data_IF_770140154404
#
_entry.id   IF_770140154404
#
_cell.length_a   1.000
_cell.length_b   1.000
_cell.length_c   1.000
_cell.angle_alpha   90.00
_cell.angle_beta   90.00
_cell.angle_gamma   90.00
#
_symmetry.space_group_name_H-M   'P 1'
#
loop_
_entity.id
_entity.type
_entity.pdbx_description
1 polymer ?
#
# COMPACT_ATOMS: atom_id res chain seq x y z
N UNK A 1 -59.17 -43.65 -85.45
CA UNK A 1 -57.90 -44.22 -85.97
C UNK A 1 -56.85 -43.07 -86.67
N UNK A 2 -56.52 -42.14 -85.85
CA UNK A 2 -55.84 -41.59 -85.92
C UNK A 2 -54.44 -41.43 -84.68
N UNK A 3 -53.38 -41.43 -84.55
CA UNK A 3 -51.92 -40.76 -85.52
C UNK A 3 -51.13 -41.80 -84.66
N UNK A 4 -50.00 -41.89 -85.28
CA UNK A 4 -48.44 -41.34 -85.57
C UNK A 4 -47.92 -40.21 -85.23
N UNK A 5 -46.82 -40.26 -85.21
CA UNK A 5 -45.82 -39.29 -85.51
C UNK A 5 -45.13 -38.83 -84.24
N UNK A 6 -44.33 -38.95 -83.82
CA UNK A 6 -43.01 -38.18 -83.53
C UNK A 6 -43.57 -36.52 -83.48
N UNK A 7 -42.75 -35.82 -82.33
CA UNK A 7 -42.31 -35.42 -81.89
C UNK A 7 -40.71 -35.02 -81.04
N UNK A 8 -39.86 -34.61 -81.31
CA UNK A 8 -38.92 -34.55 -80.44
C UNK A 8 -38.65 -33.32 -79.81
N UNK A 9 -38.31 -33.22 -78.30
CA UNK A 9 -37.93 -32.33 -76.94
C UNK A 9 -38.13 -31.09 -77.53
N UNK A 10 -38.59 -29.96 -76.18
CA UNK A 10 -37.60 -29.35 -75.59
C UNK A 10 -36.85 -29.96 -73.90
N UNK A 11 -35.69 -29.18 -74.19
CA UNK A 11 -35.24 -29.82 -72.55
C UNK A 11 -35.41 -28.62 -71.78
N UNK A 12 -35.37 -29.32 -70.70
CA UNK A 12 -35.02 -28.29 -68.83
C UNK A 12 -36.07 -27.56 -68.66
N UNK A 13 -36.71 -27.96 -67.68
CA UNK A 13 -36.76 -27.37 -66.36
C UNK A 13 -36.08 -28.51 -65.15
N UNK A 14 -35.03 -28.28 -64.44
CA UNK A 14 -34.66 -29.00 -63.21
C UNK A 14 -35.85 -29.11 -62.09
N UNK A 15 -36.47 -29.79 -61.42
CA UNK A 15 -36.89 -30.48 -60.52
C UNK A 15 -36.27 -29.58 -59.14
N UNK A 16 -37.00 -29.19 -57.90
CA UNK A 16 -36.95 -28.39 -57.23
C UNK A 16 -35.73 -28.56 -56.27
N UNK A 17 -35.03 -28.29 -55.90
CA UNK A 17 -33.90 -28.38 -54.73
C UNK A 17 -34.42 -28.04 -53.33
N UNK A 18 -34.83 -29.02 -52.21
CA UNK A 18 -35.54 -29.10 -50.99
C UNK A 18 -34.93 -28.10 -49.98
N UNK A 19 -35.72 -27.29 -48.83
CA UNK A 19 -35.85 -25.97 -48.50
C UNK A 19 -33.96 -26.00 -48.02
N UNK A 20 -33.62 -24.21 -48.26
CA UNK A 20 -32.53 -23.60 -47.55
C UNK A 20 -32.94 -23.27 -46.18
N UNK A 21 -31.63 -23.39 -45.49
CA UNK A 21 -31.48 -22.18 -44.12
C UNK A 21 -32.07 -22.47 -42.81
N UNK A 22 -31.44 -23.45 -41.91
CA UNK A 22 -32.03 -23.33 -40.63
C UNK A 22 -30.55 -22.41 -40.27
N UNK A 23 -31.30 -21.12 -39.51
CA UNK A 23 -29.86 -20.51 -39.22
C UNK A 23 -29.00 -20.95 -38.08
N UNK A 24 -27.82 -20.77 -37.75
CA UNK A 24 -26.82 -21.58 -37.03
C UNK A 24 -27.34 -21.15 -35.62
N UNK A 25 -27.98 -21.63 -34.49
CA UNK A 25 -28.47 -21.91 -33.53
C UNK A 25 -27.02 -20.90 -32.53
N UNK A 26 -26.68 -20.34 -32.36
CA UNK A 26 -25.91 -19.71 -30.79
C UNK A 26 -25.82 -20.11 -29.42
N UNK A 27 -25.33 -21.29 -29.76
CA UNK A 27 -25.79 -22.26 -28.60
C UNK A 27 -24.08 -22.36 -28.55
N UNK A 28 -23.37 -21.95 -27.70
CA UNK A 28 -21.77 -22.05 -27.50
C UNK A 28 -21.65 -23.88 -27.40
N UNK A 29 -21.04 -24.64 -27.90
CA UNK A 29 -20.70 -25.80 -27.48
C UNK A 29 -19.06 -26.14 -26.80
N UNK A 30 -19.34 -26.01 -25.80
CA UNK A 30 -18.11 -26.02 -25.06
C UNK A 30 -16.98 -27.74 -25.54
N UNK A 31 -16.35 -27.28 -26.02
CA UNK A 31 -15.21 -28.49 -26.50
C UNK A 31 -14.63 -28.92 -24.87
N UNK A 32 -14.51 -29.86 -24.38
CA UNK A 32 -13.81 -29.64 -22.97
C UNK A 32 -12.40 -30.41 -23.56
N UNK A 33 -11.41 -29.08 -22.72
CA UNK A 33 -9.90 -29.85 -23.15
C UNK A 33 -9.78 -30.26 -21.62
N UNK A 34 -9.14 -31.25 -22.16
CA UNK A 34 -8.54 -31.82 -20.92
C UNK A 34 -7.76 -31.13 -19.96
N UNK A 35 -8.44 -30.89 -18.65
CA UNK A 35 -7.75 -30.20 -17.38
C UNK A 35 -6.64 -30.56 -17.57
N UNK A 36 -5.30 -29.75 -18.10
CA UNK A 36 -4.31 -30.04 -17.47
C UNK A 36 -4.07 -29.51 -16.14
N UNK A 37 -3.95 -29.19 -15.17
CA UNK A 37 -3.62 -29.17 -14.07
C UNK A 37 -4.11 -27.72 -12.93
N UNK A 38 -4.24 -27.93 -12.00
CA UNK A 38 -4.28 -26.69 -11.14
C UNK A 38 -3.52 -25.77 -11.19
N UNK A 39 -4.72 -24.28 -11.62
CA UNK A 39 -3.69 -23.16 -12.11
C UNK A 39 -3.40 -22.75 -11.50
N UNK A 40 -2.97 -23.08 -9.79
CA UNK A 40 -2.23 -21.88 -8.88
C UNK A 40 -0.81 -22.75 -8.51
N UNK A 41 -0.38 -23.07 -9.92
CA UNK A 41 1.43 -23.87 -9.80
C UNK A 41 1.84 -23.34 -11.21
N UNK A 42 1.52 -22.37 -11.85
CA UNK A 42 2.37 -21.98 -13.04
C UNK A 42 3.86 -21.44 -12.54
N UNK A 43 4.46 -22.05 -12.56
CA UNK A 43 6.30 -22.16 -12.77
C UNK A 43 6.80 -21.72 -11.82
N UNK A 44 6.73 -20.99 -10.96
CA UNK A 44 7.02 -20.03 -10.01
C UNK A 44 8.44 -20.48 -9.22
N UNK A 45 9.72 -21.32 -9.72
CA UNK A 45 10.86 -22.02 -8.56
C UNK A 45 11.58 -20.70 -7.65
N UNK A 46 11.42 -20.86 -6.64
CA UNK A 46 12.15 -19.82 -6.03
C UNK A 46 13.06 -20.61 -5.33
N UNK A 47 14.60 -20.23 -5.44
CA UNK A 47 15.67 -20.76 -4.85
C UNK A 47 15.70 -19.49 -3.35
N UNK A 48 15.45 -20.37 -2.18
CA UNK A 48 15.66 -19.03 -1.30
C UNK A 48 17.45 -18.87 -0.80
N UNK A 49 17.70 -17.82 -0.54
CA UNK A 49 19.44 -17.56 -0.21
C UNK A 49 19.66 -18.52 1.07
N UNK A 50 20.72 -19.46 1.08
CA UNK A 50 21.09 -20.29 1.79
C UNK A 50 22.10 -20.41 2.44
N UNK A 51 22.83 -19.99 3.81
CA UNK A 51 24.05 -19.65 3.99
C UNK A 51 25.30 -20.65 4.26
N UNK A 52 26.13 -21.30 3.31
CA UNK A 52 26.87 -22.00 3.17
C UNK A 52 27.70 -21.99 3.85
N UNK A 53 27.74 -21.59 5.07
CA UNK A 53 28.92 -21.67 6.35
C UNK A 53 28.11 -22.18 7.69
N UNK A 54 28.65 -23.62 7.59
CA UNK A 54 28.07 -24.60 9.08
C UNK A 54 28.10 -23.23 10.56
N UNK A 55 26.72 -23.42 11.28
CA UNK A 55 26.45 -22.59 12.43
C UNK A 55 26.12 -21.50 11.98
N UNK A 56 25.90 -20.74 10.76
CA UNK A 56 25.26 -19.49 10.63
C UNK A 56 24.27 -19.43 10.14
N UNK A 57 22.83 -19.04 11.37
CA UNK A 57 20.95 -19.03 10.73
C UNK A 57 21.28 -18.13 9.73
N UNK A 58 19.87 -18.81 8.43
CA UNK A 58 19.78 -18.32 7.13
C UNK A 58 19.52 -16.69 6.68
N UNK A 59 19.70 -16.00 6.05
CA UNK A 59 19.41 -14.66 5.70
C UNK A 59 17.75 -14.06 6.28
N UNK A 60 17.27 -13.11 6.74
CA UNK A 60 16.18 -13.08 7.43
C UNK A 60 15.71 -13.56 8.48
N UNK A 61 16.92 -14.98 9.64
CA UNK A 61 16.28 -15.39 10.84
C UNK A 61 16.43 -14.02 12.13
N UNK A 62 15.18 -13.49 12.68
CA UNK A 62 15.51 -13.25 14.24
C UNK A 62 16.31 -13.37 15.03
N UNK A 63 16.94 -11.83 14.93
CA UNK A 63 17.92 -11.94 16.20
C UNK A 63 17.72 -11.80 17.52
N UNK A 64 16.56 -11.17 17.53
CA UNK A 64 15.88 -10.64 19.14
C UNK A 64 14.62 -10.64 18.84
N UNK A 65 13.83 -10.41 19.78
CA UNK A 65 12.19 -9.63 19.65
C UNK A 65 12.28 -8.60 20.62
N UNK A 66 11.26 -7.75 19.89
CA UNK A 66 11.45 -6.35 20.54
C UNK A 66 9.54 -6.14 19.98
N UNK A 67 9.52 -5.08 21.23
CA UNK A 67 8.37 -4.06 20.68
C UNK A 67 8.24 -3.57 19.24
N UNK A 68 7.01 -3.42 18.32
CA UNK A 68 6.72 -2.94 17.56
C UNK A 68 6.04 -1.42 17.96
N UNK A 69 6.78 -0.63 16.83
CA UNK A 69 5.64 0.98 17.30
C UNK A 69 4.72 0.96 17.75
N UNK A 70 3.95 -0.23 16.41
CA UNK A 70 2.34 -0.28 17.12
C UNK A 70 2.24 -0.80 18.23
N UNK A 71 2.22 -1.85 18.27
CA UNK A 71 2.71 -2.40 19.70
C UNK A 71 2.93 -1.66 21.37
N UNK A 72 3.87 -0.57 20.87
CA UNK A 72 3.99 0.32 21.96
C UNK A 72 2.54 1.28 21.94
N UNK A 73 1.98 1.88 20.53
CA UNK A 73 1.14 2.30 20.75
C UNK A 73 -0.41 1.78 21.68
N UNK A 74 -0.41 0.42 21.31
CA UNK A 74 -1.46 -0.48 21.72
C UNK A 74 -1.29 -0.31 23.11
N UNK A 75 0.21 -0.72 23.39
CA UNK A 75 0.16 -0.54 25.29
C UNK A 75 -0.01 1.00 25.84
N UNK A 76 0.14 1.69 24.96
CA UNK A 76 0.42 2.86 25.69
C UNK A 76 -1.63 3.70 25.66
N UNK A 77 -2.50 2.98 24.75
CA UNK A 77 -4.03 3.29 24.73
C UNK A 77 -4.49 2.47 25.62
N UNK A 78 -3.98 1.40 25.87
CA UNK A 78 -4.77 0.46 27.00
C UNK A 78 -4.41 0.89 28.41
N UNK A 79 -2.90 1.13 28.43
CA UNK A 79 -2.64 2.01 29.70
C UNK A 79 -3.64 2.94 29.78
N UNK A 80 -3.94 3.81 29.10
CA UNK A 80 -4.74 5.42 29.48
C UNK A 80 -5.90 5.06 29.71
N UNK A 81 -6.43 3.14 30.10
CA UNK A 81 -8.08 2.90 30.05
C UNK A 81 -8.90 3.55 28.58
N UNK A 82 -8.05 3.57 27.62
CA UNK A 82 -8.61 3.93 26.47
C UNK A 82 -9.60 2.95 25.62
N UNK A 83 -10.62 3.00 25.15
CA UNK A 83 -11.12 1.98 23.95
C UNK A 83 -10.15 1.72 22.87
N UNK A 84 -11.03 0.55 21.97
CA UNK A 84 -9.98 0.30 20.51
C UNK A 84 -10.14 1.73 19.82
N UNK A 85 -10.95 1.88 20.24
CA UNK A 85 -11.48 4.11 19.61
C UNK A 85 -10.42 4.55 19.95
N UNK A 86 -9.68 4.51 21.06
CA UNK A 86 -8.46 5.69 21.70
C UNK A 86 -9.11 6.64 22.46
N UNK A 87 -9.73 7.62 22.50
CA UNK A 87 -9.52 8.90 23.58
C UNK A 87 -11.50 8.80 23.51
N UNK A 88 -11.96 8.18 22.06
CA UNK A 88 -13.49 8.22 22.09
C UNK A 88 -14.27 7.08 22.73
N UNK A 89 -15.45 6.95 23.18
CA UNK A 89 -16.18 6.15 24.20
C UNK A 89 -16.25 4.79 23.65
N UNK A 90 -16.72 5.01 22.11
CA UNK A 90 -17.01 3.35 21.04
C UNK A 90 -16.76 4.09 19.39
N UNK A 91 -17.37 2.79 18.96
CA UNK A 91 -17.32 2.53 17.72
C UNK A 91 -18.25 4.21 16.76
N UNK A 92 -19.41 4.18 17.41
CA UNK A 92 -20.62 5.08 16.75
C UNK A 92 -19.49 6.55 17.04
N UNK A 93 -19.25 6.87 18.04
CA UNK A 93 -18.68 8.29 18.40
C UNK A 93 -17.41 8.54 17.25
N UNK A 94 -16.21 7.32 17.47
CA UNK A 94 -15.32 7.73 16.77
C UNK A 94 -15.42 7.60 15.17
N UNK A 95 -17.09 6.95 14.31
CA UNK A 95 -17.41 7.38 13.35
C UNK A 95 -18.25 8.52 12.87
N UNK A 96 -18.99 9.36 14.02
CA UNK A 96 -18.94 10.32 14.09
C UNK A 96 -17.57 11.47 14.04
N UNK A 97 -16.62 11.33 14.55
CA UNK A 97 -15.29 11.80 14.75
C UNK A 97 -14.81 11.96 13.19
N UNK A 98 -14.78 10.67 12.94
CA UNK A 98 -14.28 10.47 11.29
C UNK A 98 -14.87 11.41 10.29
N UNK A 99 -16.51 11.48 10.61
CA UNK A 99 -17.08 11.87 9.38
C UNK A 99 -16.53 13.22 9.63
N UNK A 100 -17.24 14.66 10.90
CA UNK A 100 -17.25 15.49 11.29
C UNK A 100 -15.40 15.99 10.44
N UNK A 101 -14.11 15.27 10.84
CA UNK A 101 -12.57 15.99 10.60
C UNK A 101 -12.96 15.70 8.99
N UNK A 102 -13.65 14.69 8.28
CA UNK A 102 -13.21 14.96 6.74
C UNK A 102 -14.50 15.80 6.19
N UNK A 103 -15.56 16.09 6.27
CA UNK A 103 -16.69 16.60 5.87
C UNK A 103 -17.16 17.63 5.78
N UNK A 104 -16.80 18.73 7.37
CA UNK A 104 -16.98 19.36 8.05
C UNK A 104 -16.05 20.88 8.60
N UNK A 105 -16.06 21.66 8.58
CA UNK A 105 -14.94 22.75 9.00
C UNK A 105 -15.28 23.01 10.55
N UNK A 106 -14.31 23.40 10.51
CA UNK A 106 -13.92 24.14 12.90
C UNK A 106 -15.69 24.63 12.98
N UNK A 107 -15.91 25.28 12.28
CA UNK A 107 -17.25 26.20 12.74
C UNK A 107 -18.32 25.09 12.32
N UNK A 108 -18.50 24.79 11.58
CA UNK A 108 -19.78 23.71 11.13
C UNK A 108 -19.95 22.47 12.38
N UNK A 109 -18.59 22.52 12.92
CA UNK A 109 -18.27 21.28 13.89
C UNK A 109 -19.40 21.94 15.08
N UNK A 110 -18.25 23.38 15.56
CA UNK A 110 -19.09 24.04 16.63
C UNK A 110 -20.80 23.97 16.22
N UNK A 111 -20.75 24.50 14.91
CA UNK A 111 -22.55 24.79 14.88
C UNK A 111 -23.21 23.10 14.97
N UNK A 112 -22.79 21.65 14.53
CA UNK A 112 -23.25 20.63 14.88
C UNK A 112 -23.56 20.43 15.97
N UNK A 113 -22.18 20.32 16.60
CA UNK A 113 -22.32 20.15 18.57
C UNK A 113 -23.41 21.05 18.98
N UNK A 114 -23.85 22.39 18.66
CA UNK A 114 -24.85 23.14 19.62
C UNK A 114 -26.01 22.44 19.07
N UNK A 115 -26.54 21.67 18.01
CA UNK A 115 -27.27 20.78 17.99
C UNK A 115 -28.54 20.66 18.54
N UNK A 116 -29.69 20.29 19.13
CA UNK A 116 -30.38 19.83 20.21
C UNK A 116 -30.40 18.63 20.24
N UNK A 117 -29.66 17.19 19.05
CA UNK A 117 -29.28 16.11 18.93
C UNK A 117 -28.46 15.81 19.70
N UNK A 118 -26.91 16.19 19.06
CA UNK A 118 -26.21 15.85 19.98
C UNK A 118 -25.91 16.52 21.46
N UNK A 119 -26.43 17.56 21.74
CA UNK A 119 -26.60 18.21 22.88
C UNK A 119 -27.85 17.09 23.39
N UNK A 120 -28.72 16.82 23.26
CA UNK A 120 -29.90 15.57 24.00
C UNK A 120 -28.62 14.80 24.88
N UNK A 121 -28.69 14.26 26.14
CA UNK A 121 -28.00 13.26 26.94
C UNK A 121 -28.21 11.91 26.19
N UNK A 122 -29.20 11.40 24.79
CA UNK A 122 -29.38 10.34 23.93
C UNK A 122 -27.72 10.20 23.49
N UNK A 123 -26.86 10.79 22.52
CA UNK A 123 -26.18 11.08 22.10
C UNK A 123 -24.85 10.49 22.93
N UNK A 124 -24.33 11.26 23.87
CA UNK A 124 -23.64 11.25 25.04
C UNK A 124 -22.48 11.44 24.83
N UNK A 125 -22.35 12.61 23.61
CA UNK A 125 -20.81 12.73 23.17
C UNK A 125 -19.82 13.03 24.07
N UNK A 126 -18.85 12.72 24.33
CA UNK A 126 -17.72 12.83 24.93
C UNK A 126 -16.89 14.63 24.92
N UNK A 127 -17.80 14.95 23.89
CA UNK A 127 -16.75 16.52 23.29
C UNK A 127 -18.20 17.30 22.78
N UNK A 128 -18.32 18.62 23.28
CA UNK A 128 -19.24 19.54 23.68
C UNK A 128 -19.11 20.55 22.87
N UNK A 129 -17.83 20.91 22.41
CA UNK A 129 -17.34 21.86 21.10
C UNK A 129 -16.42 21.44 20.71
N UNK A 130 -15.87 22.34 19.62
CA UNK A 130 -14.88 22.13 18.20
C UNK A 130 -13.59 21.83 18.84
N UNK A 131 -13.33 23.27 20.30
CA UNK A 131 -11.74 22.55 20.90
C UNK A 131 -11.81 21.41 21.95
N UNK A 132 -12.68 20.95 22.30
CA UNK A 132 -12.86 19.84 22.83
C UNK A 132 -12.70 18.27 21.94
N UNK A 133 -13.34 18.89 21.00
CA UNK A 133 -13.21 17.27 20.22
C UNK A 133 -11.87 17.14 18.94
N UNK A 134 -11.14 18.74 19.57
CA UNK A 134 -9.98 18.57 18.52
C UNK A 134 -9.03 18.47 19.53
N UNK A 135 -9.08 18.40 21.07
CA UNK A 135 -8.06 18.19 21.68
C UNK A 135 -8.19 16.41 21.90
N UNK A 136 -9.39 15.52 21.45
CA UNK A 136 -9.57 14.43 21.74
C UNK A 136 -8.68 13.71 20.61
N UNK A 137 -8.96 14.55 19.21
CA UNK A 137 -7.80 14.35 17.54
C UNK A 137 -6.58 14.38 17.99
N UNK A 138 -6.08 15.24 18.67
CA UNK A 138 -4.74 15.48 19.10
C UNK A 138 -4.19 14.53 19.86
N UNK A 139 -5.27 13.51 20.56
CA UNK A 139 -4.76 12.31 21.43
C UNK A 139 -4.40 11.09 20.85
N UNK A 140 -5.02 11.03 19.35
CA UNK A 140 -4.87 10.17 18.92
C UNK A 140 -3.61 9.90 18.37
N UNK A 141 -2.95 8.44 17.90
CA UNK A 141 -1.77 8.28 17.53
C UNK A 141 -1.55 8.86 16.44
N UNK A 142 -0.18 9.52 15.75
CA UNK A 142 0.41 10.03 15.02
C UNK A 142 1.48 9.57 13.91
N UNK A 143 1.85 9.68 13.01
CA UNK A 143 3.03 9.29 12.36
C UNK A 143 4.08 10.38 12.59
N UNK A 144 5.33 9.89 11.86
CA UNK A 144 6.34 11.41 11.86
C UNK A 144 6.02 12.39 11.58
N UNK A 145 7.09 13.13 12.60
CA UNK A 145 6.44 14.71 12.26
C UNK A 145 6.44 15.24 10.95
N UNK A 146 5.51 15.99 10.64
CA UNK A 146 5.81 17.08 9.71
C UNK A 146 6.86 18.21 9.98
N UNK A 147 8.09 18.45 9.02
CA UNK A 147 8.33 19.13 8.79
C UNK A 147 8.07 20.73 7.76
N UNK A 148 8.38 21.86 8.27
CA UNK A 148 8.13 22.30 7.20
C UNK A 148 9.49 23.23 6.45
N UNK A 149 10.02 23.20 5.26
CA UNK A 149 11.18 24.04 4.54
C UNK A 149 10.89 24.58 3.79
N UNK A 150 10.90 26.16 3.64
CA UNK A 150 10.80 27.40 2.67
C UNK A 150 12.02 26.83 1.70
N UNK A 151 11.44 26.81 0.63
CA UNK A 151 12.64 26.55 -0.61
C UNK A 151 12.21 27.60 -1.21
N UNK A 152 13.05 28.66 -1.47
CA UNK A 152 12.97 30.18 -2.84
C UNK A 152 13.31 29.53 -4.70
N UNK A 153 12.52 29.27 -4.99
CA UNK A 153 12.75 29.29 -6.29
C UNK A 153 12.53 30.65 -7.60
N UNK A 154 13.86 30.34 -8.13
CA UNK A 154 13.93 31.77 -9.09
C UNK A 154 12.76 31.53 -10.03
N UNK A 155 11.67 32.24 -10.68
CA UNK A 155 11.82 32.15 -11.80
C UNK A 155 11.72 32.66 -13.30
N UNK A 156 11.67 32.89 -14.25
CA UNK A 156 11.82 32.91 -15.36
C UNK A 156 11.27 34.38 -15.87
N UNK A 157 10.86 34.90 -14.93
CA UNK A 157 10.26 36.75 -15.66
C UNK A 157 11.01 37.22 -14.42
N UNK A 158 11.02 38.82 -15.03
CA UNK A 158 11.72 39.89 -14.33
C UNK A 158 10.75 40.54 -13.50
N UNK A 159 11.35 41.61 -12.74
CA UNK A 159 10.82 42.31 -11.66
C UNK A 159 11.16 44.10 -13.01
N UNK A 160 10.34 44.89 -12.27
CA UNK A 160 10.64 46.67 -12.82
C UNK A 160 12.45 46.93 -12.75
N UNK A 161 13.32 45.82 -11.97
CA UNK A 161 14.04 46.41 -11.67
C UNK A 161 15.11 46.02 -12.39
N UNK A 162 14.73 44.86 -13.09
CA UNK A 162 15.39 43.70 -14.08
C UNK A 162 16.15 42.34 -13.74
N UNK A 163 16.09 42.59 -12.23
CA UNK A 163 15.94 41.50 -11.27
C UNK A 163 15.02 39.91 -11.34
N UNK A 164 15.41 38.73 -11.57
CA UNK A 164 14.60 37.82 -11.68
C UNK A 164 13.93 37.47 -10.31
N UNK A 165 12.36 37.44 -10.91
CA UNK A 165 11.65 37.28 -9.94
C UNK A 165 11.64 36.02 -9.24
N UNK A 166 11.67 35.72 -7.83
CA UNK A 166 11.93 34.60 -7.05
C UNK A 166 10.52 34.02 -6.25
N UNK A 167 9.96 33.08 -6.35
CA UNK A 167 8.87 32.47 -5.49
C UNK A 167 9.58 31.77 -4.04
N UNK A 168 8.67 31.79 -3.10
CA UNK A 168 9.09 31.35 -1.72
C UNK A 168 7.63 30.47 -1.61
N UNK A 169 8.31 28.57 -1.90
CA UNK A 169 7.79 27.94 -1.86
C UNK A 169 7.96 26.96 0.08
N UNK A 170 6.44 26.40 0.27
CA UNK A 170 6.39 25.64 1.48
C UNK A 170 6.48 24.15 1.36
N UNK A 171 7.68 23.57 1.09
CA UNK A 171 7.64 22.01 1.41
C UNK A 171 7.55 21.49 2.98
N UNK A 172 6.79 20.43 2.40
CA UNK A 172 6.36 19.72 3.87
C UNK A 172 7.47 18.53 3.38
N UNK A 173 7.63 17.99 4.64
CA UNK A 173 8.42 16.71 4.50
C UNK A 173 8.60 16.01 5.71
N UNK A 174 8.50 14.80 5.86
CA UNK A 174 8.84 13.59 6.92
C UNK A 174 9.85 13.36 7.03
N UNK A 175 10.66 12.55 7.87
CA UNK A 175 11.74 11.96 7.86
C UNK A 175 11.51 10.67 7.58
N UNK A 176 12.28 9.99 5.92
CA UNK A 176 12.30 8.69 5.86
C UNK A 176 12.53 7.61 6.51
N UNK A 177 13.34 8.06 7.19
CA UNK A 177 13.97 6.71 7.83
C UNK A 177 12.24 6.82 9.27
N UNK A 178 11.92 7.72 9.60
CA UNK A 178 10.93 7.25 10.66
C UNK A 178 9.59 6.59 9.78
N UNK A 179 9.71 6.86 8.38
CA UNK A 179 8.14 7.02 7.61
C UNK A 179 8.73 5.15 7.70
N UNK A 180 9.91 4.86 7.34
CA UNK A 180 10.14 2.95 6.78
C UNK A 180 9.97 2.60 8.48
N UNK A 181 10.35 2.64 9.30
CA UNK A 181 10.59 1.94 10.59
C UNK A 181 8.79 2.32 11.18
N UNK A 182 8.13 3.25 10.33
CA UNK A 182 6.26 3.34 10.91
C UNK A 182 6.08 1.65 10.21
N UNK A 183 6.13 1.67 8.72
CA UNK A 183 5.87 1.23 7.55
C UNK A 183 6.37 -0.51 7.98
N UNK A 184 7.49 -0.57 8.35
CA UNK A 184 8.16 -1.88 9.03
C UNK A 184 7.91 -2.35 10.40
N UNK A 185 7.37 -1.48 10.83
CA UNK A 185 6.53 -1.63 12.12
C UNK A 185 4.62 -2.02 12.11
N UNK A 186 4.38 -2.10 10.98
CA UNK A 186 3.00 -2.53 10.87
C UNK A 186 2.58 -3.99 10.62
N UNK A 187 1.91 -4.45 11.56
CA UNK A 187 1.37 -5.52 11.59
C UNK A 187 0.77 -6.52 10.17
N UNK A 188 0.35 -5.22 9.30
CA UNK A 188 -0.55 -5.78 8.02
C UNK A 188 0.20 -6.07 6.94
N UNK A 189 1.28 -5.31 6.98
CA UNK A 189 2.28 -5.78 6.25
C UNK A 189 2.99 -6.67 6.32
N UNK A 190 3.27 -7.65 7.27
CA UNK A 190 3.72 -9.11 7.85
C UNK A 190 4.13 -9.78 6.64
N UNK A 191 2.77 -9.82 6.16
CA UNK A 191 2.92 -11.23 5.16
C UNK A 191 3.25 -10.39 3.77
N UNK A 192 3.64 -9.28 3.49
CA UNK A 192 4.44 -8.42 2.28
C UNK A 192 5.74 -8.14 2.25
N UNK A 193 6.34 -8.62 3.53
CA UNK A 193 7.36 -8.14 3.88
C UNK A 193 8.69 -9.37 3.66
N UNK A 194 9.53 -9.31 3.05
CA UNK A 194 11.12 -10.30 2.93
C UNK A 194 12.21 -9.79 3.09
N UNK A 195 12.72 -10.35 3.97
CA UNK A 195 13.84 -10.03 4.96
C UNK A 195 14.92 -10.85 4.62
N UNK A 196 14.79 -11.72 3.56
CA UNK A 196 16.00 -12.34 3.07
C UNK A 196 15.49 -12.26 1.48
N UNK A 197 17.03 -12.29 0.58
CA UNK A 197 17.31 -12.35 -1.17
C UNK A 197 16.38 -13.71 -1.55
N UNK A 198 16.06 -13.87 -2.75
CA UNK A 198 15.59 -15.00 -3.22
C UNK A 198 15.98 -14.99 -4.87
N UNK A 199 15.80 -16.29 -5.10
CA UNK A 199 16.19 -16.21 -6.86
C UNK A 199 14.76 -16.77 -7.23
N UNK A 200 14.33 -16.03 -8.33
CA UNK A 200 13.09 -16.49 -8.59
C UNK A 200 13.16 -16.75 -10.51
N UNK A 201 12.67 -18.16 -10.95
CA UNK A 201 12.72 -18.91 -12.04
C UNK A 201 11.00 -19.10 -12.41
N UNK A 202 11.24 -19.23 -13.53
CA UNK A 202 9.57 -19.85 -14.36
C UNK A 202 9.69 -20.69 -14.62
N UNK A 203 10.65 -21.73 -14.52
CA UNK A 203 10.46 -23.53 -14.01
C UNK A 203 11.62 -23.81 -13.52
N UNK A 204 11.36 -25.26 -12.73
CA UNK A 204 12.66 -25.55 -12.56
C UNK A 204 13.51 -26.59 -13.05
N UNK A 205 13.19 -26.32 -14.41
CA UNK A 205 14.22 -26.95 -15.63
C UNK A 205 14.90 -25.54 -15.86
N UNK A 206 14.28 -24.26 -16.06
CA UNK A 206 15.17 -23.42 -16.05
C UNK A 206 16.00 -22.85 -15.58
N UNK A 207 15.75 -23.25 -14.33
CA UNK A 207 17.39 -22.88 -13.33
C UNK A 207 18.69 -22.39 -13.91
N UNK A 208 19.06 -20.87 -13.93
CA UNK A 208 19.77 -20.06 -14.21
C UNK A 208 19.77 -19.85 -15.58
N UNK A 209 18.57 -19.85 -16.21
CA UNK A 209 18.33 -19.08 -17.71
C UNK A 209 17.48 -18.23 -17.56
N UNK A 210 16.09 -18.43 -16.96
CA UNK A 210 15.11 -17.65 -17.30
C UNK A 210 14.51 -16.97 -15.83
N UNK A 211 15.11 -15.72 -14.72
CA UNK A 211 15.04 -15.18 -13.94
C UNK A 211 13.94 -14.46 -14.24
N UNK A 212 12.92 -14.29 -12.91
CA UNK A 212 11.57 -13.37 -12.59
C UNK A 212 12.90 -12.22 -11.65
N UNK A 213 12.37 -11.38 -12.57
CA UNK A 213 12.96 -10.01 -11.37
C UNK A 213 11.05 -9.79 -11.17
N UNK A 214 10.82 -9.23 -10.20
CA UNK A 214 9.63 -8.58 -9.52
C UNK A 214 9.15 -7.85 -8.88
N UNK A 215 10.37 -7.78 -8.02
CA UNK A 215 10.89 -7.19 -6.60
C UNK A 215 11.93 -7.17 -5.99
N UNK A 216 12.00 -6.15 -4.86
CA UNK A 216 13.66 -6.10 -4.52
C UNK A 216 14.00 -7.34 -4.48
N UNK A 217 13.87 -8.02 -3.51
CA UNK A 217 14.40 -9.24 -2.89
C UNK A 217 14.28 -9.87 -3.61
N UNK A 218 14.24 -9.82 -4.63
CA UNK A 218 14.16 -11.32 -6.09
C UNK A 218 14.77 -11.25 -6.77
N UNK A 219 15.75 -9.53 -7.08
CA UNK A 219 17.00 -8.85 -7.56
C UNK A 219 17.80 -9.05 -6.94
N UNK A 220 19.25 -9.40 -7.98
CA UNK A 220 20.53 -9.79 -7.94
C UNK A 220 21.13 -9.21 -6.73
N UNK A 221 20.61 -7.66 -7.02
CA UNK A 221 21.48 -6.42 -6.04
C UNK A 221 21.80 -7.25 -4.28
N UNK A 222 20.46 -7.40 -3.95
CA UNK A 222 20.30 -7.70 -2.79
C UNK A 222 21.45 -9.05 -2.50
N UNK A 223 20.81 -10.09 -3.46
CA UNK A 223 21.79 -11.40 -3.12
C UNK A 223 23.24 -11.08 -2.84
N UNK A 224 23.96 -9.83 -3.64
CA UNK A 224 24.95 -9.58 -4.05
C UNK A 224 25.24 -9.13 -2.64
N UNK A 225 24.30 -8.46 -2.04
CA UNK A 225 25.02 -7.67 -0.59
C UNK A 225 25.16 -8.10 0.27
N UNK A 226 23.92 -9.51 0.32
CA UNK A 226 23.84 -10.46 1.62
C UNK A 226 25.35 -11.04 1.39
N UNK A 227 26.17 -11.61 0.68
CA UNK A 227 27.32 -11.87 0.30
C UNK A 227 28.58 -11.44 0.66
N UNK A 228 28.30 -10.09 0.36
CA UNK A 228 29.38 -9.11 0.65
C UNK A 228 29.41 -8.81 2.45
N UNK A 229 28.10 -8.87 2.85
CA UNK A 229 28.80 -8.46 4.41
C UNK A 229 28.66 -9.88 5.21
N UNK A 230 28.46 -10.95 4.54
CA UNK A 230 28.75 -12.05 5.24
C UNK A 230 30.27 -11.76 5.02
N UNK A 231 30.96 -11.34 4.22
CA UNK A 231 32.35 -11.61 3.93
C UNK A 231 33.40 -10.62 4.64
N UNK A 232 32.46 -9.53 4.83
CA UNK A 232 33.03 -8.24 5.47
C UNK A 232 33.19 -8.90 7.61
N UNK A 233 31.92 -9.48 7.92
CA UNK A 233 31.78 -10.44 9.23
C UNK A 233 32.89 -11.22 9.92
N UNK A 234 33.68 -11.39 8.38
CA UNK A 234 34.46 -13.31 8.56
C UNK A 234 35.53 -12.27 9.38
N UNK A 235 36.07 -11.07 8.49
CA UNK A 235 37.07 -9.97 8.66
C UNK A 235 37.44 -9.25 9.98
N UNK A 236 36.49 -8.77 10.25
CA UNK A 236 36.40 -8.38 11.69
C UNK A 236 36.24 -9.11 12.70
N UNK A 237 37.34 -9.60 13.59
CA UNK A 237 37.11 -10.84 15.05
C UNK A 237 35.61 -10.36 15.67
N UNK A 238 35.44 -11.06 16.86
CA UNK A 238 34.49 -11.55 17.36
C UNK A 238 33.89 -10.20 18.55
N UNK A 239 35.09 -9.48 18.60
CA UNK A 239 35.64 -8.70 19.94
C UNK A 239 35.40 -7.38 19.75
N UNK A 240 34.90 -6.91 18.21
CA UNK A 240 34.40 -5.35 17.90
C UNK A 240 33.51 -5.39 17.17
N UNK A 241 32.11 -6.06 17.52
CA UNK A 241 31.01 -6.23 16.92
C UNK A 241 30.29 -5.16 17.54
N UNK A 242 30.95 -4.57 18.79
CA UNK A 242 30.21 -3.21 19.97
C UNK A 242 29.61 -2.00 19.05
N UNK A 243 30.78 -1.57 18.41
CA UNK A 243 30.84 0.03 18.39
C UNK A 243 30.88 -0.23 16.52
N UNK A 244 30.46 -0.98 15.57
CA UNK A 244 30.66 -0.37 14.54
C UNK A 244 29.18 -1.17 13.27
N UNK A 245 28.16 -1.14 14.07
CA UNK A 245 26.59 -1.15 13.54
C UNK A 245 26.55 0.17 12.69
N UNK A 246 27.15 1.04 12.52
CA UNK A 246 26.92 1.97 11.96
C UNK A 246 27.17 2.30 10.07
N UNK A 247 28.28 1.33 9.60
CA UNK A 247 28.55 0.71 8.63
C UNK A 247 28.07 -0.13 7.77
N UNK A 248 26.80 -0.76 8.34
CA UNK A 248 26.37 -1.87 7.41
C UNK A 248 24.90 -1.54 7.76
N UNK A 249 24.31 -0.39 7.45
CA UNK A 249 23.18 0.42 7.38
C UNK A 249 21.99 -0.51 6.35
N UNK A 250 22.98 -1.23 5.11
CA UNK A 250 22.20 -1.98 4.49
C UNK A 250 22.06 -3.45 4.00
N UNK A 251 22.28 -4.42 5.29
CA UNK A 251 21.57 -5.78 5.95
C UNK A 251 20.37 -5.38 7.01
N UNK A 252 19.65 -5.93 5.72
CA UNK A 252 18.14 -5.82 6.16
C UNK A 252 17.98 -6.27 7.45
N UNK A 253 17.71 -5.75 8.87
CA UNK A 253 17.54 -5.89 9.99
C UNK A 253 16.39 -4.91 10.22
N UNK A 254 15.13 -5.49 9.27
CA UNK A 254 13.85 -5.90 9.48
C UNK A 254 13.44 -6.44 10.77
N UNK A 255 12.13 -5.43 11.82
CA UNK A 255 11.58 -5.89 12.96
C UNK A 255 10.36 -7.19 12.02
N UNK A 256 11.12 -8.61 12.50
CA UNK A 256 9.89 -9.46 11.96
C UNK A 256 8.72 -9.72 13.00
N UNK A 257 7.21 -9.27 12.28
CA UNK A 257 6.04 -8.85 13.42
C UNK A 257 5.22 -10.50 13.82
N UNK A 258 5.16 -10.91 15.13
CA UNK A 258 4.65 -11.78 15.57
C UNK A 258 2.95 -11.33 15.81
N UNK A 259 2.05 -12.12 15.87
CA UNK A 259 0.87 -11.58 16.28
C UNK A 259 -0.25 -12.60 15.64
N UNK A 260 -0.77 -13.22 17.02
CA UNK A 260 -1.21 -14.81 17.20
C UNK A 260 -2.80 -14.82 17.38
N UNK A 261 -3.68 -13.19 17.00
CA UNK A 261 -5.15 -13.28 17.63
C UNK A 261 -5.83 -12.44 16.27
N UNK A 262 -6.54 -12.79 15.92
CA UNK A 262 -7.90 -11.79 15.09
C UNK A 262 -8.40 -10.56 16.02
N UNK A 263 -8.03 -10.75 17.37
CA UNK A 263 -8.77 -9.59 18.30
C UNK A 263 -7.15 -8.19 17.98
N UNK A 264 -6.31 -8.63 18.11
CA UNK A 264 -5.06 -7.80 17.78
C UNK A 264 -4.80 -7.23 16.53
N UNK A 265 -4.97 -7.86 15.16
CA UNK A 265 -5.37 -7.81 13.92
C UNK A 265 -6.58 -6.20 14.19
N UNK A 266 -7.86 -6.55 14.85
CA UNK A 266 -9.03 -5.79 14.55
C UNK A 266 -8.53 -4.09 15.14
N UNK A 267 -7.41 -4.12 16.44
CA UNK A 267 -7.14 -3.35 17.57
C UNK A 267 -5.82 -2.38 16.19
N UNK A 268 -5.36 -3.13 15.58
CA UNK A 268 -4.13 -2.03 14.35
C UNK A 268 -4.90 -1.57 13.68
N UNK A 269 -5.84 -2.47 12.81
CA UNK A 269 -7.05 -1.43 12.08
C UNK A 269 -7.55 -0.66 12.51
N UNK A 270 -7.89 0.00 13.97
CA UNK A 270 -8.53 0.99 14.12
C UNK A 270 -7.19 2.17 14.65
N UNK A 271 -5.95 1.33 15.11
CA UNK A 271 -4.81 2.23 14.97
C UNK A 271 -4.54 3.21 13.53
N UNK A 272 -4.53 2.36 12.95
CA UNK A 272 -4.35 2.87 11.34
C UNK A 272 -5.12 3.46 10.84
N UNK A 273 -6.39 3.41 10.76
CA UNK A 273 -8.05 4.09 10.73
C UNK A 273 -7.40 5.74 11.28
N UNK A 274 -6.97 5.26 12.54
CA UNK A 274 -6.64 6.77 13.41
C UNK A 274 -5.98 7.42 12.50
N UNK A 275 -4.80 7.05 12.27
CA UNK A 275 -3.60 7.40 11.77
C UNK A 275 -4.24 8.41 10.51
N UNK A 276 -4.88 7.25 9.58
CA UNK A 276 -5.28 7.87 8.22
C UNK A 276 -6.38 8.78 8.25
N UNK A 277 -6.80 9.47 9.66
CA UNK A 277 -7.14 10.59 9.39
C UNK A 277 -6.92 11.83 9.17
N UNK A 278 -5.59 11.49 9.05
CA UNK A 278 -5.00 13.13 8.63
C UNK A 278 -4.13 12.73 6.96
N UNK A 279 -4.33 11.75 6.84
CA UNK A 279 -3.60 11.36 5.68
C UNK A 279 -4.17 10.68 4.26
N UNK A 280 -4.33 11.32 3.18
CA UNK A 280 -5.80 10.88 2.23
C UNK A 280 -4.86 10.01 1.15
N UNK A 281 -3.42 9.59 0.93
CA UNK A 281 -3.17 9.01 -0.19
C UNK A 281 -1.43 9.07 0.08
N UNK A 282 -0.79 8.15 -0.68
CA UNK A 282 0.73 7.56 -0.60
C UNK A 282 1.41 8.10 -0.84
N UNK A 283 1.04 9.54 -1.88
CA UNK A 283 1.88 10.97 -2.22
C UNK A 283 2.15 11.83 -1.24
N UNK A 284 0.71 11.77 -0.59
CA UNK A 284 0.87 12.38 0.85
C UNK A 284 1.70 12.10 1.86
N UNK A 285 2.27 10.49 2.04
CA UNK A 285 3.11 10.23 2.83
C UNK A 285 4.63 10.83 3.14
N UNK A 286 4.73 11.18 2.47
CA UNK A 286 6.19 11.51 2.36
C UNK A 286 6.51 12.97 1.80
N UNK A 287 5.76 13.65 1.04
CA UNK A 287 5.90 15.26 0.18
C UNK A 287 5.01 14.97 0.69
N UNK A 288 5.02 17.02 0.42
CA UNK A 288 3.45 17.75 -0.14
C UNK A 288 4.03 19.07 -0.43
N UNK A 289 4.33 19.32 -1.51
CA UNK A 289 4.12 20.81 -1.93
C UNK A 289 3.50 21.65 -2.00
N UNK A 290 3.79 22.51 -1.69
CA UNK A 290 2.07 23.94 -1.36
C UNK A 290 2.73 25.29 -2.07
N UNK A 291 2.16 25.26 -3.46
CA UNK A 291 2.67 26.77 -3.87
C UNK A 291 1.65 27.50 -3.84
N UNK A 292 2.00 28.47 -2.85
CA UNK A 292 1.38 29.84 -3.04
C UNK A 292 1.21 31.03 -4.00
N UNK A 293 0.88 30.95 -5.13
CA UNK A 293 0.59 31.52 -6.06
C UNK A 293 0.00 32.83 -5.63
N UNK A 294 0.47 33.78 -5.50
CA UNK A 294 0.36 35.27 -5.18
C UNK A 294 -0.51 35.90 -6.16
N UNK A 295 -1.57 35.74 -6.98
CA UNK A 295 -2.19 35.98 -8.01
C UNK A 295 -2.58 37.80 -7.58
N UNK A 296 -2.37 38.69 -8.26
CA UNK A 296 -2.57 39.76 -8.91
C UNK A 296 -2.32 40.66 -7.43
N UNK A 297 -1.30 41.75 -8.32
CA UNK A 297 -1.31 43.01 -8.01
C UNK A 297 -1.80 43.36 -9.27
N UNK A 298 -3.43 44.00 -9.58
CA UNK A 298 -3.40 44.81 -10.73
C UNK A 298 -3.16 46.21 -10.60
N UNK A 299 -1.70 46.38 -11.04
CA UNK A 299 -1.66 47.93 -11.80
C UNK A 299 -2.87 48.52 -12.30
N UNK A 300 -3.18 50.09 -11.71
CA UNK A 300 -4.57 50.60 -12.58
C UNK A 300 -3.37 51.70 -13.32
#
# INVERSE_FOLDING_TARGET
MHAADDFVYPERQESPEPPQAIPPSRRATVEEVEDEGDPENFGRFVEPFENEEEGRAPAGTPLETGKTLFERMYADQNAKNGTDFGPFRDEEEWDLARWLMKNVNQTGTDEYLKLPIPQNKKANLSFHNNRAFLKKVDQLPTGPDWTCKIVTAAGNRVNEDDELMSEDLELWMRDPVECIKELLSNPVFREHMAYAPERVYGTKEGHGKSRIVDEMWTAEWWWKLQVQSHRQSRNFGRDELQFKTQSVELATVGPEIRGDSPSFVKHFMCIESQRKMFVSNLSEILMKVKVSVYREVKLK
#
